data_IF_171183408477
#
_entry.id   IF_171183408477
#
_cell.length_a   1.000
_cell.length_b   1.000
_cell.length_c   1.000
_cell.angle_alpha   90.00
_cell.angle_beta   90.00
_cell.angle_gamma   90.00
#
_symmetry.space_group_name_H-M   'P 1'
#
loop_
_entity.id
_entity.type
_entity.pdbx_description
1 polymer ?
#
# COMPACT_ATOMS: atom_id res chain seq x y z
N UNK A 1 3.50 1.44 -22.82
CA UNK A 1 4.42 1.51 -21.80
C UNK A 1 4.25 0.54 -20.82
N UNK A 2 3.22 -0.41 -20.13
CA UNK A 2 3.18 -1.38 -19.91
C UNK A 2 3.35 -2.44 -20.94
N UNK A 3 3.13 -2.83 -22.26
CA UNK A 3 4.13 -3.69 -23.36
C UNK A 3 5.37 -3.84 -23.44
N UNK A 4 6.05 -2.38 -23.30
CA UNK A 4 7.50 -2.30 -23.11
C UNK A 4 8.11 -2.93 -21.77
N UNK A 5 7.54 -2.69 -20.60
CA UNK A 5 7.62 -3.29 -19.48
C UNK A 5 7.88 -4.65 -19.48
N UNK A 6 6.57 -5.25 -20.03
CA UNK A 6 6.66 -6.54 -19.90
C UNK A 6 7.38 -7.45 -21.08
N UNK A 7 7.98 -6.56 -21.83
CA UNK A 7 9.14 -7.10 -22.70
C UNK A 7 10.69 -6.54 -22.53
N UNK A 8 10.50 -6.11 -21.22
CA UNK A 8 11.90 -5.50 -21.34
C UNK A 8 13.03 -4.72 -21.84
N UNK A 9 12.00 -3.61 -22.34
CA UNK A 9 12.44 -2.74 -23.47
C UNK A 9 12.90 -1.28 -22.41
N UNK A 10 12.87 -1.24 -21.21
CA UNK A 10 12.57 -0.05 -20.09
C UNK A 10 13.84 -0.73 -18.82
N UNK A 11 14.85 -0.63 -18.58
CA UNK A 11 15.36 -0.56 -17.52
C UNK A 11 16.00 -1.47 -17.38
N UNK A 12 17.06 -1.96 -16.17
CA UNK A 12 18.22 -3.04 -15.70
C UNK A 12 17.26 -4.23 -14.71
N UNK A 13 16.32 -4.05 -14.48
CA UNK A 13 15.36 -4.97 -13.62
C UNK A 13 15.40 -6.31 -14.42
N UNK A 14 15.84 -6.35 -15.71
CA UNK A 14 15.75 -7.53 -16.53
C UNK A 14 15.73 -9.24 -15.76
N UNK A 15 16.63 -9.06 -14.53
CA UNK A 15 16.77 -10.47 -14.10
C UNK A 15 15.69 -10.68 -12.86
N UNK A 16 14.64 -9.84 -12.34
CA UNK A 16 13.95 -10.12 -11.82
C UNK A 16 12.70 -11.30 -12.23
N UNK A 17 12.72 -12.46 -12.34
CA UNK A 17 11.64 -13.30 -12.47
C UNK A 17 10.35 -12.62 -12.09
N UNK A 18 9.21 -11.67 -12.65
CA UNK A 18 8.05 -11.36 -11.95
C UNK A 18 7.06 -12.17 -11.69
N UNK A 19 6.60 -12.42 -10.74
CA UNK A 19 5.81 -13.49 -10.40
C UNK A 19 4.36 -13.05 -10.93
N UNK A 20 3.49 -14.02 -11.21
CA UNK A 20 2.28 -13.62 -11.88
C UNK A 20 1.19 -14.24 -10.75
N UNK A 21 0.11 -13.34 -11.03
CA UNK A 21 -0.74 -13.16 -9.96
C UNK A 21 -1.14 -14.54 -9.41
N UNK A 22 -1.81 -15.50 -10.06
CA UNK A 22 -1.90 -16.25 -9.62
C UNK A 22 -0.75 -17.96 -8.82
N UNK A 23 0.04 -17.38 -9.37
CA UNK A 23 1.57 -17.86 -8.23
C UNK A 23 1.46 -17.10 -6.59
N UNK A 24 1.32 -15.79 -6.93
CA UNK A 24 1.35 -14.68 -5.39
C UNK A 24 0.25 -15.43 -4.66
N UNK A 25 -1.42 -15.12 -5.15
CA UNK A 25 -2.00 -15.45 -4.80
C UNK A 25 -2.01 -16.87 -4.23
N UNK A 26 -1.85 -18.29 -4.47
CA UNK A 26 -1.49 -19.10 -3.92
C UNK A 26 -0.55 -19.45 -2.79
N UNK A 27 0.71 -18.46 -2.67
CA UNK A 27 1.45 -18.03 -1.76
C UNK A 27 0.97 -17.49 -1.03
N UNK A 28 0.01 -16.57 -0.83
CA UNK A 28 -0.89 -15.51 0.07
C UNK A 28 -1.42 -16.51 0.57
N UNK A 29 -2.33 -17.67 -0.06
CA UNK A 29 -3.30 -18.62 0.52
C UNK A 29 -2.36 -19.32 1.55
N UNK A 30 -1.13 -20.39 0.82
CA UNK A 30 -0.80 -21.45 1.97
C UNK A 30 0.47 -20.52 2.93
N UNK A 31 0.38 -19.30 2.87
CA UNK A 31 0.80 -18.55 3.80
C UNK A 31 -0.02 -17.98 4.99
N UNK A 32 -1.10 -18.29 4.85
CA UNK A 32 -2.45 -17.71 5.39
C UNK A 32 -2.78 -16.05 5.46
N UNK A 33 -1.68 -15.28 4.49
CA UNK A 33 -1.86 -13.77 4.46
C UNK A 33 -3.61 -13.64 3.17
N UNK A 34 -3.69 -14.65 2.79
CA UNK A 34 -5.42 -14.93 1.93
C UNK A 34 -6.39 -14.73 3.23
N UNK A 35 -6.34 -15.15 4.16
CA UNK A 35 -7.36 -14.98 5.46
C UNK A 35 -6.87 -13.70 6.22
N UNK A 36 -6.09 -12.84 6.42
CA UNK A 36 -6.06 -11.45 6.66
C UNK A 36 -6.55 -10.72 5.93
N UNK A 37 -6.43 -10.57 4.49
CA UNK A 37 -6.94 -10.02 3.37
C UNK A 37 -8.45 -10.23 3.71
N UNK A 38 -9.17 -11.10 3.67
CA UNK A 38 -10.23 -11.13 3.79
C UNK A 38 -11.17 -10.66 5.28
N UNK A 39 -10.41 -10.56 6.31
CA UNK A 39 -10.94 -10.01 7.40
C UNK A 39 -10.76 -8.68 7.22
N UNK A 40 -9.58 -8.11 6.98
CA UNK A 40 -9.09 -6.85 6.86
C UNK A 40 -9.91 -5.82 5.86
N UNK A 41 -10.45 -6.83 4.38
CA UNK A 41 -11.45 -6.22 3.33
C UNK A 41 -12.70 -5.62 3.82
N UNK A 42 -13.36 -6.29 4.65
CA UNK A 42 -14.49 -6.09 4.99
C UNK A 42 -14.60 -4.68 6.18
N UNK A 43 -13.29 -4.14 6.38
CA UNK A 43 -13.46 -3.01 7.27
C UNK A 43 -13.33 -1.91 6.01
N UNK A 44 -13.22 -2.46 4.62
CA UNK A 44 -13.26 -1.34 3.51
C UNK A 44 -14.62 -1.08 3.47
N UNK A 45 -15.49 -0.56 3.69
CA UNK A 45 -17.04 -0.11 3.41
C UNK A 45 -17.02 1.09 3.07
N UNK A 46 -18.02 1.23 1.65
CA UNK A 46 -18.57 2.51 1.45
C UNK A 46 -18.51 3.80 2.06
N UNK A 47 -19.56 3.61 3.10
CA UNK A 47 -19.52 4.68 4.34
C UNK A 47 -17.82 5.15 4.77
N UNK A 48 -16.75 4.77 4.48
CA UNK A 48 -15.27 5.35 5.01
C UNK A 48 -14.90 6.08 4.05
N UNK A 49 -15.83 6.24 2.52
CA UNK A 49 -14.97 7.42 2.21
C UNK A 49 -16.14 8.12 1.14
N UNK A 50 -15.58 9.07 0.97
CA UNK A 50 -16.75 10.39 0.07
C UNK A 50 -16.71 9.57 -1.31
N UNK A 51 -16.38 9.13 -1.96
CA UNK A 51 -16.53 8.37 -3.42
C UNK A 51 -15.80 7.06 -3.69
N UNK A 52 -16.36 6.38 -2.67
CA UNK A 52 -16.60 4.95 -2.82
C UNK A 52 -16.26 4.27 -4.22
N UNK A 53 -16.50 4.56 -5.45
CA UNK A 53 -16.33 4.03 -6.30
C UNK A 53 -14.97 4.77 -7.45
N UNK A 54 -14.55 6.29 -7.07
CA UNK A 54 -13.65 6.42 -7.33
C UNK A 54 -12.36 5.77 -7.94
N UNK A 55 -11.49 6.26 -8.74
CA UNK A 55 -10.12 5.76 -8.75
C UNK A 55 -9.53 5.86 -7.33
N UNK A 56 -9.73 6.17 -5.65
CA UNK A 56 -9.10 6.17 -4.91
C UNK A 56 -9.98 5.73 -3.95
N UNK A 57 -11.56 4.90 -4.43
CA UNK A 57 -12.18 4.29 -4.07
C UNK A 57 -11.79 3.02 -3.25
N UNK A 58 -12.92 2.01 -3.53
CA UNK A 58 -12.65 0.87 -2.49
C UNK A 58 -11.91 -0.44 -3.25
N UNK A 59 -12.38 -0.02 -4.47
CA UNK A 59 -11.33 -1.09 -5.56
C UNK A 59 -9.55 -0.97 -5.18
N UNK A 60 -9.40 0.53 -4.97
CA UNK A 60 -7.98 1.11 -4.64
C UNK A 60 -7.29 0.29 -3.66
N UNK A 61 -7.99 0.67 -2.41
CA UNK A 61 -8.13 0.43 -1.02
C UNK A 61 -7.59 -1.44 -0.99
N UNK A 62 -8.79 -2.48 -1.61
CA UNK A 62 -8.59 -3.88 -1.34
C UNK A 62 -7.68 -3.82 -2.53
N UNK A 63 -6.84 -3.51 -3.38
CA UNK A 63 -5.42 -3.84 -3.87
C UNK A 63 -4.50 -3.53 -3.51
N UNK A 64 -4.29 -2.05 -2.84
CA UNK A 64 -2.91 -2.12 -1.35
C UNK A 64 -3.30 -2.56 -0.77
N UNK A 65 -4.34 -2.93 -0.27
CA UNK A 65 -4.35 -3.95 1.05
C UNK A 65 -3.37 -5.79 0.60
N UNK A 66 -3.66 -5.76 -0.58
CA UNK A 66 -3.17 -6.71 -1.11
C UNK A 66 -1.72 -7.23 -1.25
N UNK A 67 -1.48 -5.73 -2.22
CA UNK A 67 0.12 -5.54 -1.67
C UNK A 67 1.08 -5.63 -1.05
N UNK A 68 0.45 -4.79 0.60
CA UNK A 68 0.51 -4.68 1.47
C UNK A 68 1.22 -6.19 1.97
N UNK A 69 0.09 -7.16 1.66
CA UNK A 69 0.56 -8.50 2.33
C UNK A 69 1.21 -9.35 1.62
N UNK A 70 1.19 -8.73 0.03
CA UNK A 70 2.59 -9.42 -0.84
C UNK A 70 4.01 -8.82 0.06
N UNK A 71 3.96 -7.54 -0.03
CA UNK A 71 5.57 -6.67 0.48
C UNK A 71 5.93 -7.16 1.66
N UNK A 72 4.69 -7.90 2.49
CA UNK A 72 5.03 -8.28 4.25
C UNK A 72 5.51 -9.71 4.24
N UNK A 73 5.07 -10.78 3.43
CA UNK A 73 5.15 -12.10 3.02
C UNK A 73 7.11 -11.98 2.05
N UNK A 74 7.27 -11.17 1.48
CA UNK A 74 8.52 -10.85 0.32
C UNK A 74 9.60 -10.93 1.72
N UNK A 75 9.12 -9.43 2.44
CA UNK A 75 10.31 -8.71 3.12
C UNK A 75 10.27 -9.92 4.23
N UNK A 76 9.19 -10.91 4.73
CA UNK A 76 9.51 -11.25 6.14
C UNK A 76 8.71 -10.30 7.34
N UNK A 77 8.00 -9.16 7.05
CA UNK A 77 7.20 -8.78 8.05
C UNK A 77 6.03 -9.46 8.61
N UNK A 78 6.33 -9.96 9.77
CA UNK A 78 5.18 -10.33 10.45
C UNK A 78 5.18 -9.86 11.99
N UNK A 79 3.40 -10.33 13.08
CA UNK A 79 2.90 -10.04 13.39
C UNK A 79 2.73 -8.57 13.78
N UNK A 80 2.88 -7.48 14.68
CA UNK A 80 2.53 -6.07 14.62
C UNK A 80 3.00 -5.74 14.01
N UNK A 81 4.00 -5.64 13.11
CA UNK A 81 4.38 -5.03 11.87
C UNK A 81 3.71 -4.84 11.26
N UNK A 82 2.90 -6.39 10.71
CA UNK A 82 2.21 -6.68 9.66
C UNK A 82 1.08 -6.18 9.56
N UNK A 83 0.42 -6.23 10.78
CA UNK A 83 -0.94 -5.55 11.39
C UNK A 83 -1.02 -4.17 11.19
N UNK A 84 -0.16 -3.22 11.66
CA UNK A 84 0.11 -2.18 11.15
C UNK A 84 -0.63 -1.47 9.90
N UNK A 85 0.39 -2.16 9.04
CA UNK A 85 0.63 -1.86 7.75
C UNK A 85 -0.87 -2.33 7.59
N UNK A 86 -1.25 -2.80 7.56
CA UNK A 86 -3.04 -3.92 7.07
C UNK A 86 -4.15 -2.66 7.23
N UNK A 87 -4.01 -2.31 8.64
CA UNK A 87 -4.42 -0.82 9.19
C UNK A 87 -4.44 0.19 8.26
N UNK A 88 -2.98 0.92 7.62
CA UNK A 88 -2.97 1.70 6.95
C UNK A 88 -3.08 1.24 5.86
N UNK A 89 -3.60 0.40 5.29
CA UNK A 89 -4.03 0.29 3.94
C UNK A 89 -5.23 0.35 4.07
N UNK A 90 -6.28 0.07 4.89
CA UNK A 90 -7.67 0.16 4.84
C UNK A 90 -7.84 1.32 4.95
N UNK A 91 -7.03 2.34 5.46
CA UNK A 91 -7.18 3.98 6.25
C UNK A 91 -6.75 5.10 5.06
N UNK A 92 -5.70 4.61 4.37
CA UNK A 92 -5.06 5.79 3.83
C UNK A 92 -5.66 7.29 3.22
N UNK A 93 -6.37 6.33 2.41
CA UNK A 93 -7.09 7.29 1.28
C UNK A 93 -8.70 8.05 1.59
N UNK A 94 -9.15 7.33 2.72
CA UNK A 94 -10.85 7.74 2.96
C UNK A 94 -11.23 9.71 3.75
N UNK A 95 -9.78 9.97 3.67
CA UNK A 95 -9.70 11.53 3.72
C UNK A 95 -9.99 12.54 2.46
N UNK A 96 -9.62 11.44 1.38
CA UNK A 96 -10.17 11.94 0.27
C UNK A 96 -11.25 12.83 0.10
N UNK A 97 -11.12 13.95 -0.68
CA UNK A 97 -12.48 15.08 -0.95
C UNK A 97 -12.65 15.18 -2.36
N UNK A 98 -11.59 15.30 -3.30
CA UNK A 98 -10.55 14.63 -4.61
C UNK A 98 -10.57 14.06 -5.06
N UNK A 99 -10.35 13.54 -6.50
CA UNK A 99 -9.21 12.52 -7.22
C UNK A 99 -8.26 12.94 -7.62
N UNK A 100 -7.28 14.30 -7.21
CA UNK A 100 -6.51 15.04 -7.61
C UNK A 100 -5.28 14.98 -6.72
N UNK A 101 -4.31 15.30 -6.93
CA UNK A 101 -2.64 15.72 -6.36
C UNK A 101 -3.54 16.19 -5.01
N UNK A 102 -3.30 15.52 -4.03
CA UNK A 102 -3.12 16.33 -2.69
C UNK A 102 -2.64 15.86 -1.36
N UNK A 103 -1.81 16.54 -1.24
CA UNK A 103 -0.53 16.47 0.03
C UNK A 103 -1.51 16.41 1.59
N UNK A 104 -2.58 16.33 1.80
CA UNK A 104 -3.34 16.35 2.75
C UNK A 104 -3.85 15.40 3.14
N UNK A 105 -4.37 14.89 1.87
CA UNK A 105 -5.30 13.45 2.31
C UNK A 105 -4.69 12.59 3.62
N UNK A 106 -3.93 12.45 3.25
CA UNK A 106 -3.03 11.38 4.81
C UNK A 106 -3.35 11.93 5.68
N UNK A 107 -3.33 13.07 5.98
CA UNK A 107 -3.62 13.73 7.60
C UNK A 107 -5.48 13.96 8.08
N UNK A 108 -6.00 14.45 6.49
CA UNK A 108 -7.61 13.93 6.81
C UNK A 108 -8.10 12.23 6.72
N UNK A 109 -7.02 11.59 5.79
CA UNK A 109 -7.55 10.27 6.63
C UNK A 109 -6.93 10.02 7.88
N UNK A 110 -6.28 10.12 8.28
CA UNK A 110 -5.94 9.75 10.13
C UNK A 110 -6.44 10.40 10.65
N UNK A 111 -7.29 11.44 10.79
CA UNK A 111 -7.92 12.15 11.32
C UNK A 111 -9.79 11.58 11.40
N UNK A 112 -9.85 11.36 10.33
CA UNK A 112 -11.45 10.33 9.67
C UNK A 112 -10.97 9.48 10.42
N UNK A 113 -10.31 8.42 10.58
CA UNK A 113 -10.14 6.76 11.11
C UNK A 113 -9.83 6.75 12.19
N UNK A 114 -8.77 7.98 13.12
CA UNK A 114 -8.33 8.24 14.20
C UNK A 114 -9.22 7.07 15.35
N UNK A 115 -10.49 7.02 15.62
CA UNK A 115 -11.10 6.50 16.55
C UNK A 115 -11.34 4.75 15.78
N UNK A 116 -11.34 4.17 15.02
CA UNK A 116 -11.11 3.42 14.50
C UNK A 116 -9.86 2.68 14.79
N UNK A 117 -8.95 3.25 14.17
CA UNK A 117 -7.44 2.80 14.60
C UNK A 117 -6.95 2.46 15.80
N UNK A 118 -7.70 3.57 17.04
CA UNK A 118 -7.06 3.53 18.47
C UNK A 118 -7.85 2.10 18.75
N UNK A 119 -9.12 1.62 17.95
CA UNK A 119 -9.38 0.55 18.68
C UNK A 119 -8.97 -0.29 18.26
N UNK A 120 -8.27 -0.55 17.48
CA UNK A 120 -7.53 -1.96 16.93
C UNK A 120 -6.21 -2.36 17.84
N UNK A 121 -5.93 -1.54 18.71
CA UNK A 121 -4.57 -1.46 19.71
C UNK A 121 -3.49 -1.68 19.70
N UNK A 122 -2.91 -1.54 18.04
CA UNK A 122 -2.01 -1.14 17.00
C UNK A 122 -0.97 0.08 17.73
N UNK A 123 0.23 0.14 17.45
CA UNK A 123 0.53 1.80 17.40
C UNK A 123 0.08 2.61 16.84
N UNK A 124 -0.51 3.43 17.29
CA UNK A 124 -1.25 4.41 16.45
C UNK A 124 -0.55 5.98 16.22
N UNK A 125 0.87 6.32 16.78
CA UNK A 125 1.42 7.54 16.22
C UNK A 125 2.38 6.69 15.01
N UNK A 126 2.50 5.38 14.89
CA UNK A 126 3.34 4.62 13.53
C UNK A 126 2.72 4.77 12.73
N UNK A 127 1.10 4.27 12.71
CA UNK A 127 -0.45 4.11 11.65
C UNK A 127 -0.34 5.59 11.46
N UNK A 128 -0.11 7.03 12.05
CA UNK A 128 -0.26 8.36 12.18
C UNK A 128 0.57 8.65 11.12
N UNK A 129 2.17 8.76 11.18
CA UNK A 129 3.59 8.49 10.64
C UNK A 129 3.26 8.21 8.59
N UNK A 130 2.89 7.06 8.85
CA UNK A 130 2.66 5.95 7.48
C UNK A 130 1.72 6.58 6.71
N UNK A 131 0.08 7.39 7.24
CA UNK A 131 -0.43 7.64 6.69
C UNK A 131 -0.54 8.90 6.21
N UNK A 132 -0.24 9.84 7.65
CA UNK A 132 0.16 11.05 6.87
C UNK A 132 1.12 11.63 6.10
N UNK A 133 2.22 10.45 5.74
CA UNK A 133 3.29 10.24 4.86
C UNK A 133 3.32 9.87 3.52
N UNK A 134 2.57 8.89 3.78
CA UNK A 134 2.64 7.97 2.19
C UNK A 134 2.29 8.60 0.79
N UNK A 135 1.57 10.03 0.91
CA UNK A 135 1.30 11.12 0.02
C UNK A 135 1.95 11.86 -0.13
N UNK A 136 3.16 12.07 0.73
CA UNK A 136 4.36 13.28 0.76
C UNK A 136 5.61 12.46 -0.34
N UNK A 137 6.23 13.43 -1.00
CA UNK A 137 7.85 12.53 -1.23
C UNK A 137 8.43 12.08 0.07
N UNK A 138 9.14 11.55 -0.89
CA UNK A 138 10.70 10.43 0.07
C UNK A 138 11.55 11.47 1.36
N UNK A 139 11.48 12.21 0.20
CA UNK A 139 12.78 13.21 1.00
C UNK A 139 11.91 14.05 2.32
N UNK A 140 10.67 14.71 2.51
CA UNK A 140 10.20 15.21 3.28
C UNK A 140 9.35 14.16 4.18
N UNK A 141 8.99 13.46 3.91
CA UNK A 141 8.65 11.88 4.33
C UNK A 141 9.27 11.47 5.56
N UNK A 142 10.29 10.98 4.94
CA UNK A 142 11.86 10.54 5.70
C UNK A 142 12.15 11.32 6.70
N UNK A 143 12.18 12.92 6.21
CA UNK A 143 12.49 13.86 7.51
C UNK A 143 11.70 14.08 7.93
N UNK A 144 10.38 13.88 7.98
CA UNK A 144 9.41 14.31 9.05
C UNK A 144 9.23 13.46 9.96
N UNK A 145 9.44 12.49 10.03
CA UNK A 145 10.10 11.53 11.29
C UNK A 145 9.83 11.72 12.32
N UNK A 146 10.67 12.76 12.64
CA UNK A 146 11.19 13.36 13.39
C UNK A 146 10.53 14.02 14.42
N UNK A 147 8.88 14.61 14.15
CA UNK A 147 8.02 15.58 14.05
C UNK A 147 6.70 14.41 15.07
N UNK A 148 7.15 13.08 14.77
CA UNK A 148 6.10 11.50 15.77
C UNK A 148 6.60 11.32 16.38
N UNK A 149 6.45 11.55 18.08
CA UNK A 149 6.80 10.40 18.85
C UNK A 149 7.27 8.85 18.64
N UNK A 150 8.07 8.62 17.76
CA UNK A 150 8.67 7.03 17.79
C UNK A 150 9.86 6.65 18.25
N UNK A 151 10.23 5.73 19.21
CA UNK A 151 11.21 5.39 19.57
C UNK A 151 12.22 4.78 18.59
N UNK A 152 11.89 3.90 17.35
CA UNK A 152 12.77 3.61 16.39
C UNK A 152 12.21 4.11 15.15
N UNK A 153 12.82 5.46 14.80
CA UNK A 153 12.80 5.84 13.50
C UNK A 153 12.99 5.59 12.20
N UNK A 154 14.24 4.61 12.43
CA UNK A 154 14.70 4.04 11.70
C UNK A 154 13.33 2.66 10.80
N UNK A 155 12.82 2.06 11.43
CA UNK A 155 12.05 0.84 11.55
C UNK A 155 10.91 1.97 10.68
N UNK A 156 10.52 3.41 11.62
CA UNK A 156 9.24 4.31 10.81
C UNK A 156 9.48 4.30 9.51
N UNK A 157 11.23 5.06 8.83
CA UNK A 157 11.09 5.06 7.29
C UNK A 157 10.93 4.16 6.60
N UNK A 158 11.67 2.71 6.71
CA UNK A 158 11.80 1.64 6.62
C UNK A 158 9.90 1.31 6.29
N UNK A 159 9.03 1.23 7.19
CA UNK A 159 7.84 0.70 7.08
C UNK A 159 6.96 2.05 6.37
N UNK A 160 7.45 3.15 6.31
CA UNK A 160 6.46 4.22 5.34
C UNK A 160 6.88 3.20 3.74
N UNK A 161 8.34 3.16 4.00
CA UNK A 161 8.81 2.66 1.99
C UNK A 161 7.89 1.30 1.22
N UNK A 162 7.53 0.73 2.69
CA UNK A 162 6.97 -0.37 2.11
C UNK A 162 5.52 -0.09 1.86
N UNK A 163 5.08 0.91 2.39
CA UNK A 163 3.63 0.81 2.42
C UNK A 163 3.43 1.69 1.27
N UNK A 164 4.41 2.66 1.08
CA UNK A 164 4.99 3.51 -0.35
C UNK A 164 4.77 2.74 -1.72
N UNK A 165 5.29 1.40 -1.69
CA UNK A 165 5.83 0.60 -2.59
C UNK A 165 4.16 -0.33 -2.94
N UNK A 166 3.52 -0.42 -1.93
CA UNK A 166 1.91 -1.21 -2.14
C UNK A 166 1.53 -0.22 -2.79
N UNK A 167 1.27 1.13 -2.36
CA UNK A 167 0.17 2.30 -3.06
C UNK A 167 0.78 2.06 -4.45
N UNK A 168 1.95 2.64 -4.47
CA UNK A 168 2.91 2.89 -5.89
C UNK A 168 2.63 1.97 -6.90
N UNK A 169 2.53 0.58 -6.43
CA UNK A 169 2.12 -0.72 -7.56
C UNK A 169 0.69 -0.23 -8.03
N UNK A 170 -0.42 -0.02 -7.15
CA UNK A 170 -1.50 -0.01 -7.83
C UNK A 170 -1.73 1.60 -8.57
N UNK A 171 -0.46 2.43 -8.93
CA UNK A 171 -0.37 3.24 -10.33
C UNK A 171 -1.10 2.68 -11.26
N UNK A 172 -0.90 1.70 -11.69
CA UNK A 172 -1.08 0.96 -12.85
C UNK A 172 -2.22 1.20 -13.09
N UNK A 173 -3.19 1.12 -12.41
CA UNK A 173 -4.84 1.17 -12.87
C UNK A 173 -4.57 2.60 -13.55
N UNK A 174 -4.02 3.66 -13.69
CA UNK A 174 -4.29 4.80 -13.70
C UNK A 174 -3.25 5.46 -14.41
N UNK A 175 -2.32 4.39 -15.25
CA UNK A 175 -0.83 3.87 -16.32
C UNK A 175 0.48 5.12 -15.80
N UNK A 176 -0.07 5.33 -14.09
CA UNK A 176 1.31 6.04 -13.85
C UNK A 176 1.97 5.39 -12.37
N UNK A 177 2.51 4.08 -12.73
CA UNK A 177 3.45 3.48 -12.01
C UNK A 177 4.54 3.88 -12.77
N UNK A 178 5.71 4.05 -12.12
CA UNK A 178 7.22 4.59 -12.55
C UNK A 178 7.94 3.21 -11.93
N UNK A 179 8.71 2.51 -12.16
CA UNK A 179 9.28 1.06 -11.32
C UNK A 179 10.74 2.24 -10.47
N UNK A 180 11.07 3.28 -11.03
CA UNK A 180 12.19 3.84 -10.49
C UNK A 180 11.98 4.47 -8.90
N UNK A 181 10.41 4.34 -8.45
CA UNK A 181 9.72 5.18 -7.38
C UNK A 181 9.58 3.89 -6.31
N UNK A 182 9.80 2.38 -6.79
CA UNK A 182 9.63 1.84 -5.81
C UNK A 182 11.04 1.50 -5.12
N UNK A 183 10.97 1.39 -4.10
CA UNK A 183 12.19 0.70 -3.11
C UNK A 183 12.93 -0.17 -2.85
N UNK A 184 11.64 -1.67 -2.76
CA UNK A 184 12.14 -2.64 -2.64
C UNK A 184 11.83 -3.40 -4.48
N UNK A 185 13.19 -4.45 -4.15
CA UNK A 185 13.18 -5.45 -5.60
C UNK A 185 11.97 -5.80 -5.35
N UNK A 186 11.37 -6.27 -4.15
CA UNK A 186 10.58 -7.32 -4.13
C UNK A 186 9.30 -6.71 -4.61
N UNK A 187 9.07 -5.48 -4.12
CA UNK A 187 8.20 -4.27 -4.82
C UNK A 187 8.17 -4.62 -6.91
N UNK A 188 9.36 -4.58 -7.13
CA UNK A 188 9.25 -4.14 -8.55
C UNK A 188 9.07 -5.74 -8.78
N UNK A 189 9.19 -6.87 -8.41
CA UNK A 189 9.14 -8.56 -8.66
C UNK A 189 7.80 -8.22 -8.63
N UNK A 190 6.84 -7.69 -7.84
CA UNK A 190 4.98 -7.65 -8.01
C UNK A 190 4.51 -6.96 -9.35
N UNK A 191 5.02 -6.45 -9.87
CA UNK A 191 4.48 -5.55 -10.76
C UNK A 191 3.54 -6.11 -11.88
N UNK A 192 4.15 -7.39 -12.18
CA UNK A 192 2.90 -8.59 -13.29
C UNK A 192 1.99 -9.15 -12.29
N UNK A 193 2.02 -9.32 -10.67
CA UNK A 193 1.30 -9.90 -10.23
C UNK A 193 0.16 -8.89 -10.06
N UNK A 194 0.68 -7.07 -9.82
CA UNK A 194 -0.27 -5.70 -9.58
C UNK A 194 -0.94 -5.81 -10.68
N UNK A 195 -0.73 -5.52 -12.08
CA UNK A 195 -1.28 -5.56 -13.21
C UNK A 195 -2.22 -6.89 -13.53
N UNK A 196 -2.28 -7.84 -13.28
CA UNK A 196 -3.38 -9.17 -13.17
C UNK A 196 -4.20 -8.88 -12.14
N UNK A 197 -3.91 -8.69 -10.98
CA UNK A 197 -4.74 -8.09 -9.97
C UNK A 197 -6.00 -7.20 -10.32
N UNK A 198 -5.68 -6.40 -10.94
CA UNK A 198 -6.61 -4.95 -11.59
C UNK A 198 -8.04 -5.67 -12.20
N UNK A 199 -7.51 -7.14 -12.70
CA UNK A 199 -8.65 -7.60 -13.49
C UNK A 199 -9.49 -8.69 -12.76
N UNK A 200 -8.85 -8.97 -11.69
CA UNK A 200 -9.81 -9.50 -10.47
C UNK A 200 -10.24 -8.51 -9.35
N UNK A 201 -9.82 -7.64 -9.18
CA UNK A 201 -10.30 -6.68 -8.19
C UNK A 201 -10.74 -5.15 -8.72
N UNK A 202 -11.59 -4.98 -9.89
CA UNK A 202 -11.81 -4.05 -10.11
C UNK A 202 -12.05 -2.47 -9.83
N UNK A 203 -12.10 -1.30 -10.12
CA UNK A 203 -12.52 -0.39 -9.75
C UNK A 203 -13.68 -0.12 -9.30
#
# INVERSE_FOLDING_TARGET
MLYRLFRGETGDWKNSRMAGWQQVKKELEESGHLKIYEEFAMLIREENFLFPQSIHGMGHTKRVLIMVLCLCMRLGIVGEDRQLLVVCAVYHDVGRVNDGVDQKHGKDSFKKARKAIEKTGQDTEMIRYIIEKHCIDDKTGHHDVIKYDLPDREKARRMLDVFKDADGLDRLRIFDLNPDYLRHDEARGLIKAAYELLQEVPG
#
